data_IF_973365483458
#
_entry.id   IF_973365483458
#
_cell.length_a   1.000
_cell.length_b   1.000
_cell.length_c   1.000
_cell.angle_alpha   90.00
_cell.angle_beta   90.00
_cell.angle_gamma   90.00
#
_symmetry.space_group_name_H-M   'P 1'
#
loop_
_entity.id
_entity.type
_entity.pdbx_description
1 polymer ?
#
# COMPACT_ATOMS: atom_id res chain seq x y z
N UNK A 1 -70.73 -22.52 -12.88
CA UNK A 1 -70.11 -22.08 -11.28
C UNK A 1 -68.95 -23.04 -11.28
N UNK A 2 -68.35 -24.28 -11.04
CA UNK A 2 -67.28 -24.56 -11.06
C UNK A 2 -66.70 -24.58 -12.12
N UNK A 3 -66.14 -23.94 -13.28
CA UNK A 3 -65.61 -23.68 -14.02
C UNK A 3 -64.82 -22.02 -13.52
N UNK A 4 -65.87 -21.24 -13.07
CA UNK A 4 -65.08 -19.96 -12.76
C UNK A 4 -64.30 -20.29 -11.45
N UNK A 5 -64.72 -20.64 -10.90
CA UNK A 5 -64.00 -20.88 -9.16
C UNK A 5 -63.02 -21.69 -9.08
N UNK A 6 -62.76 -22.54 -10.52
CA UNK A 6 -61.55 -23.10 -10.85
C UNK A 6 -60.68 -22.38 -11.52
N UNK A 7 -60.78 -21.34 -12.18
CA UNK A 7 -59.94 -20.42 -12.70
C UNK A 7 -59.04 -18.99 -12.04
N UNK A 8 -60.07 -19.10 -11.41
CA UNK A 8 -60.00 -18.10 -9.65
C UNK A 8 -58.80 -18.64 -8.84
N UNK A 9 -59.04 -20.15 -8.62
CA UNK A 9 -57.95 -20.66 -8.07
C UNK A 9 -56.48 -20.86 -8.40
N UNK A 10 -56.74 -21.19 -9.97
CA UNK A 10 -55.58 -21.29 -10.59
C UNK A 10 -54.68 -20.05 -10.56
N UNK A 11 -55.51 -18.64 -11.22
CA UNK A 11 -54.50 -17.48 -11.33
C UNK A 11 -54.30 -16.31 -9.87
N UNK A 12 -54.79 -17.22 -8.56
CA UNK A 12 -54.47 -16.69 -7.45
C UNK A 12 -52.84 -17.86 -7.09
N UNK A 13 -52.97 -19.27 -7.34
CA UNK A 13 -52.20 -19.40 -6.89
C UNK A 13 -50.69 -19.32 -7.90
N UNK A 14 -50.82 -18.86 -8.81
CA UNK A 14 -49.84 -18.37 -9.91
C UNK A 14 -49.12 -17.18 -10.10
N UNK A 15 -49.96 -15.85 -9.19
CA UNK A 15 -49.38 -15.23 -8.63
C UNK A 15 -49.02 -15.37 -7.22
N UNK A 16 -49.33 -16.40 -6.38
CA UNK A 16 -48.39 -16.41 -4.92
C UNK A 16 -47.22 -17.00 -5.41
N UNK A 17 -47.19 -17.38 -6.59
CA UNK A 17 -45.86 -18.74 -7.12
C UNK A 17 -45.00 -17.69 -7.41
N UNK A 18 -45.32 -16.87 -8.20
CA UNK A 18 -44.41 -15.55 -8.78
C UNK A 18 -44.10 -14.60 -7.72
N UNK A 19 -44.69 -14.34 -6.56
CA UNK A 19 -44.21 -13.78 -5.42
C UNK A 19 -43.26 -13.85 -4.81
N UNK A 20 -43.61 -15.28 -4.64
CA UNK A 20 -42.48 -16.19 -3.89
C UNK A 20 -41.36 -16.49 -4.87
N UNK A 21 -40.90 -16.80 -5.65
CA UNK A 21 -39.90 -16.63 -6.61
C UNK A 21 -39.61 -15.30 -6.85
N UNK A 22 -40.21 -13.95 -6.91
CA UNK A 22 -39.14 -12.91 -6.75
C UNK A 22 -38.73 -12.67 -5.63
N UNK A 23 -39.81 -13.05 -4.32
CA UNK A 23 -38.87 -12.98 -2.96
C UNK A 23 -37.72 -13.55 -2.71
N UNK A 24 -37.77 -14.71 -3.09
CA UNK A 24 -36.47 -15.97 -2.87
C UNK A 24 -35.63 -15.54 -3.93
N UNK A 25 -35.51 -14.42 -5.10
CA UNK A 25 -34.33 -14.26 -5.62
C UNK A 25 -33.92 -13.09 -5.37
N UNK A 26 -34.43 -11.92 -4.67
CA UNK A 26 -34.01 -10.86 -4.50
C UNK A 26 -33.54 -11.32 -2.83
N UNK A 27 -34.14 -12.13 -1.85
CA UNK A 27 -33.29 -12.84 -0.71
C UNK A 27 -32.33 -13.71 -1.08
N UNK A 28 -31.84 -14.09 -1.67
CA UNK A 28 -30.78 -15.14 -2.49
C UNK A 28 -29.65 -13.69 -2.59
N UNK A 29 -30.26 -12.96 -3.56
CA UNK A 29 -29.01 -11.69 -3.94
C UNK A 29 -28.63 -10.61 -3.03
N UNK A 30 -29.26 -10.16 -1.46
CA UNK A 30 -28.84 -9.91 -0.45
C UNK A 30 -28.67 -10.62 0.46
N UNK A 31 -28.69 -11.77 0.83
CA UNK A 31 -27.84 -12.55 1.50
C UNK A 31 -26.26 -12.58 0.86
N UNK A 32 -26.29 -13.06 -0.83
CA UNK A 32 -24.85 -12.52 -1.77
C UNK A 32 -24.39 -11.70 -1.41
N UNK A 33 -24.65 -10.74 -1.16
CA UNK A 33 -24.28 -8.98 -1.20
C UNK A 33 -23.38 -8.65 0.04
N UNK A 34 -24.29 -9.45 1.47
CA UNK A 34 -23.83 -9.14 2.61
C UNK A 34 -22.74 -10.21 3.11
N UNK A 35 -22.87 -11.37 2.46
CA UNK A 35 -21.77 -12.25 2.68
C UNK A 35 -20.21 -11.80 2.05
N UNK A 36 -20.67 -10.89 0.78
CA UNK A 36 -19.21 -10.45 -0.02
C UNK A 36 -18.69 -9.26 0.27
N UNK A 37 -19.85 -8.65 1.21
CA UNK A 37 -18.90 -6.95 1.86
C UNK A 37 -18.20 -7.74 3.10
N UNK A 38 -18.61 -8.29 3.52
CA UNK A 38 -17.83 -9.03 4.94
C UNK A 38 -16.70 -9.91 4.13
N UNK A 39 -16.52 -10.74 3.29
CA UNK A 39 -15.52 -11.71 2.93
C UNK A 39 -13.98 -10.70 2.72
N UNK A 40 -14.65 -9.53 1.82
CA UNK A 40 -13.39 -8.47 1.32
C UNK A 40 -12.50 -7.86 2.14
N UNK A 41 -12.93 -7.40 3.06
CA UNK A 41 -11.86 -7.16 4.11
C UNK A 41 -11.14 -8.53 4.90
N UNK A 42 -11.49 -9.47 4.56
CA UNK A 42 -10.96 -10.51 5.92
C UNK A 42 -9.74 -11.05 4.95
N UNK A 43 -9.88 -11.08 3.49
CA UNK A 43 -9.02 -11.34 2.06
C UNK A 43 -7.57 -10.27 2.21
N UNK A 44 -7.92 -8.80 2.73
CA UNK A 44 -6.87 -8.23 2.74
C UNK A 44 -5.83 -8.64 4.09
N UNK A 45 -6.67 -8.66 5.34
CA UNK A 45 -6.51 -8.80 6.27
C UNK A 45 -5.64 -10.12 6.44
N UNK A 46 -6.44 -10.93 6.21
CA UNK A 46 -5.55 -12.54 5.97
C UNK A 46 -4.12 -12.30 5.17
N UNK A 47 -3.99 -11.77 3.82
CA UNK A 47 -2.94 -11.68 3.11
C UNK A 47 -2.16 -10.78 3.54
N UNK A 48 -1.96 -9.79 4.25
CA UNK A 48 -1.61 -9.12 4.93
C UNK A 48 -0.30 -9.35 6.28
N UNK A 49 -1.70 -10.31 7.04
CA UNK A 49 -0.98 -11.00 8.33
C UNK A 49 -0.40 -12.11 8.03
N UNK A 50 -0.54 -12.46 6.84
CA UNK A 50 0.41 -13.67 6.31
C UNK A 50 1.70 -13.30 6.33
N UNK A 51 2.01 -12.23 5.29
CA UNK A 51 3.41 -11.47 4.35
C UNK A 51 3.95 -11.29 6.05
N UNK A 52 3.64 -10.54 7.19
CA UNK A 52 4.48 -9.91 7.99
C UNK A 52 4.63 -11.25 8.88
N UNK A 53 3.48 -12.27 9.18
CA UNK A 53 4.11 -13.56 10.07
C UNK A 53 5.37 -14.30 8.80
N UNK A 54 5.26 -14.68 7.84
CA UNK A 54 6.29 -15.15 7.00
C UNK A 54 7.79 -14.59 7.23
N UNK A 55 7.52 -12.98 7.21
CA UNK A 55 9.12 -12.28 7.21
C UNK A 55 9.70 -12.38 8.64
N UNK A 56 8.48 -12.53 9.55
CA UNK A 56 8.96 -12.98 10.92
C UNK A 56 9.51 -13.79 10.83
N UNK A 57 9.23 -15.46 10.66
CA UNK A 57 9.76 -16.23 10.89
C UNK A 57 11.20 -16.11 9.96
N UNK A 58 11.31 -15.53 8.77
CA UNK A 58 12.32 -15.60 8.52
C UNK A 58 13.50 -15.18 8.84
N UNK A 59 13.43 -13.56 9.41
CA UNK A 59 14.50 -12.96 9.58
C UNK A 59 13.81 -11.82 11.32
N UNK A 60 13.71 -12.40 12.09
CA UNK A 60 12.66 -11.67 13.36
C UNK A 60 13.73 -10.84 13.79
N UNK A 61 15.25 -10.67 13.56
CA UNK A 61 15.81 -9.56 14.20
C UNK A 61 15.39 -7.94 13.48
N UNK A 62 14.99 -7.84 12.15
CA UNK A 62 15.03 -6.98 11.22
C UNK A 62 13.14 -6.07 11.61
N UNK A 63 12.40 -6.90 12.73
CA UNK A 63 11.36 -6.25 13.33
C UNK A 63 11.68 -5.33 14.49
N UNK A 64 12.79 -5.74 14.75
CA UNK A 64 13.18 -4.28 15.59
C UNK A 64 14.16 -3.43 15.45
N UNK A 65 14.38 -3.10 14.26
CA UNK A 65 14.99 -2.09 13.59
C UNK A 65 13.61 -0.99 12.92
N UNK A 66 13.95 0.02 13.38
CA UNK A 66 12.95 0.96 13.32
C UNK A 66 13.15 1.63 11.92
N UNK A 67 14.01 2.01 11.60
CA UNK A 67 14.66 2.39 10.72
C UNK A 67 15.43 1.06 9.47
N UNK A 68 14.55 1.26 7.90
CA UNK A 68 14.96 0.26 6.95
C UNK A 68 14.76 -1.59 7.69
N UNK A 69 13.77 -1.36 8.55
CA UNK A 69 13.20 -2.78 9.04
C UNK A 69 12.04 -3.53 8.85
N UNK A 70 11.52 -4.30 9.56
CA UNK A 70 9.88 -4.54 9.15
C UNK A 70 9.00 -3.99 10.16
N UNK A 71 9.33 -3.41 11.23
CA UNK A 71 8.68 -2.48 12.02
C UNK A 71 7.12 -1.48 11.33
N UNK A 72 8.00 -1.04 10.10
CA UNK A 72 6.74 -0.29 9.73
C UNK A 72 5.47 -1.60 8.84
N UNK A 73 5.90 -2.21 8.76
CA UNK A 73 4.82 -3.21 7.79
C UNK A 73 4.15 -3.55 8.98
N UNK A 74 4.48 -4.00 10.36
CA UNK A 74 3.51 -3.74 11.57
C UNK A 74 2.41 -2.96 11.95
N UNK A 75 3.08 -1.73 11.35
CA UNK A 75 2.52 -0.41 11.68
C UNK A 75 1.23 -0.07 10.24
N UNK A 76 1.87 -0.80 9.38
CA UNK A 76 0.39 -0.88 8.46
C UNK A 76 -0.44 -1.65 8.46
N UNK A 77 -0.19 -2.70 8.77
CA UNK A 77 -0.51 -4.15 9.43
C UNK A 77 -1.61 -3.32 10.26
N UNK A 78 -1.33 -2.78 11.32
CA UNK A 78 -2.45 -2.15 12.25
C UNK A 78 -3.39 -1.16 11.47
N UNK A 79 -2.79 -0.30 10.73
CA UNK A 79 -3.52 0.87 10.08
C UNK A 79 -4.54 -0.02 9.26
N UNK A 80 -4.39 -0.87 8.92
CA UNK A 80 -5.11 -1.21 7.78
C UNK A 80 -6.63 -1.95 8.78
N UNK A 81 -6.37 -2.67 9.76
CA UNK A 81 -7.13 -3.38 10.79
C UNK A 81 -8.38 -2.20 11.46
N UNK A 82 -7.42 -1.03 11.57
CA UNK A 82 -8.13 0.12 11.77
C UNK A 82 -9.01 1.33 10.77
N UNK A 83 -8.74 1.15 9.34
CA UNK A 83 -9.27 1.80 8.75
C UNK A 83 -10.62 -0.09 8.42
N UNK A 84 -10.69 -0.68 8.77
CA UNK A 84 -11.68 -2.11 8.23
C UNK A 84 -12.62 -1.27 9.46
N UNK A 85 -12.00 -1.58 10.62
CA UNK A 85 -12.73 -0.97 11.97
C UNK A 85 -13.50 0.18 11.60
N UNK A 86 -13.11 1.06 11.45
CA UNK A 86 -13.47 2.18 11.42
C UNK A 86 -14.89 2.68 10.09
N UNK A 87 -14.66 1.76 9.25
CA UNK A 87 -15.40 1.87 8.13
C UNK A 87 -16.24 0.77 8.46
N UNK A 88 -15.98 0.12 9.22
CA UNK A 88 -17.51 -1.16 9.24
C UNK A 88 -18.76 -1.28 9.17
N UNK A 89 -19.54 0.13 9.37
CA UNK A 89 -21.10 0.43 9.14
C UNK A 89 -20.78 1.42 8.12
N UNK A 90 -20.13 1.54 7.39
CA UNK A 90 -20.25 1.92 6.13
C UNK A 90 -20.34 1.47 4.67
N UNK A 91 -21.44 1.42 4.09
CA UNK A 91 -22.00 0.28 3.68
C UNK A 91 -21.43 0.90 2.22
N UNK A 92 -20.63 -0.21 1.30
CA UNK A 92 -20.14 0.05 -0.13
C UNK A 92 -20.84 0.70 -1.39
N UNK A 93 -20.80 1.67 -2.04
CA UNK A 93 -21.42 2.46 -3.12
C UNK A 93 -21.69 1.59 -3.94
N UNK A 94 -22.15 0.49 -4.00
CA UNK A 94 -22.74 -0.18 -5.06
C UNK A 94 -21.22 -1.68 -5.36
N UNK A 95 -22.39 -2.65 -4.75
CA UNK A 95 -21.58 -4.33 -4.67
C UNK A 95 -20.77 -3.88 -6.16
N UNK A 96 -19.62 -4.00 -6.78
CA UNK A 96 -19.26 -4.39 -8.47
C UNK A 96 -20.00 -5.76 -8.29
N UNK A 97 -20.73 -6.05 -9.17
CA UNK A 97 -20.67 -7.52 -10.04
C UNK A 97 -20.00 -8.37 -9.31
N UNK A 98 -21.12 -9.24 -8.93
CA UNK A 98 -20.64 -10.86 -8.06
C UNK A 98 -18.91 -11.48 -8.52
N UNK A 99 -18.04 -11.83 -7.58
CA UNK A 99 -16.69 -12.46 -7.79
C UNK A 99 -16.67 -13.54 -9.10
N UNK A 100 -16.58 -12.96 -10.45
CA UNK A 100 -16.72 -14.09 -11.37
C UNK A 100 -15.61 -14.76 -11.17
N UNK A 101 -15.68 -15.95 -11.47
CA UNK A 101 -14.49 -17.01 -10.87
C UNK A 101 -13.01 -16.83 -11.41
N UNK A 102 -12.62 -15.55 -13.03
CA UNK A 102 -11.61 -14.92 -13.16
C UNK A 102 -11.34 -13.93 -12.01
N UNK A 103 -11.77 -12.97 -11.72
CA UNK A 103 -11.74 -11.85 -10.96
C UNK A 103 -11.50 -12.56 -8.87
N UNK A 104 -11.52 -13.68 -8.92
CA UNK A 104 -11.87 -14.46 -8.23
C UNK A 104 -9.72 -14.73 -7.92
N UNK A 105 -9.74 -15.50 -8.72
CA UNK A 105 -8.13 -15.79 -9.47
C UNK A 105 -7.40 -14.36 -9.12
N UNK A 106 -7.70 -13.59 -10.03
CA UNK A 106 -6.73 -12.64 -10.16
C UNK A 106 -7.14 -11.68 -8.26
N UNK A 107 -7.61 -11.52 -7.47
CA UNK A 107 -7.91 -11.31 -5.82
C UNK A 107 -6.89 -12.15 -5.65
N UNK A 108 -6.84 -13.61 -5.53
CA UNK A 108 -6.41 -14.52 -5.09
C UNK A 108 -4.71 -13.89 -5.01
N UNK A 109 -4.01 -13.66 -6.62
CA UNK A 109 -2.65 -13.94 -7.59
C UNK A 109 -2.53 -12.49 -6.45
N UNK A 110 -3.01 -11.29 -6.93
CA UNK A 110 -2.55 -9.95 -6.24
C UNK A 110 -2.38 -9.98 -4.40
N UNK A 111 -3.11 -10.79 -3.83
CA UNK A 111 -3.24 -11.45 -2.33
C UNK A 111 -2.23 -11.80 -1.66
N UNK A 112 -1.75 -12.72 -2.87
CA UNK A 112 -0.47 -13.39 -2.15
C UNK A 112 0.48 -13.14 -2.86
N UNK A 113 0.66 -12.56 -3.96
CA UNK A 113 2.40 -11.75 -4.60
C UNK A 113 2.77 -11.15 -3.70
N UNK A 114 2.73 -10.17 -3.01
CA UNK A 114 3.81 -10.17 -1.87
C UNK A 114 4.55 -11.50 -0.89
N UNK A 115 3.94 -12.08 -0.66
CA UNK A 115 4.16 -13.61 0.13
C UNK A 115 4.73 -14.28 -0.80
N UNK A 116 4.69 -14.39 -2.03
CA UNK A 116 5.16 -15.61 -2.97
C UNK A 116 6.40 -14.49 -3.11
N UNK A 117 6.30 -13.40 -3.48
CA UNK A 117 8.05 -12.46 -3.30
C UNK A 117 8.61 -12.75 -2.04
N UNK A 118 8.27 -12.78 -1.50
CA UNK A 118 8.91 -13.00 0.26
C UNK A 118 9.97 -14.73 -0.01
N UNK A 119 8.62 -15.36 0.14
CA UNK A 119 9.19 -16.73 -0.26
C UNK A 119 9.83 -17.17 -1.04
N UNK A 120 10.21 -16.03 -2.40
CA UNK A 120 11.08 -16.30 -3.63
C UNK A 120 12.35 -15.88 -2.95
N UNK A 121 12.40 -14.80 -2.68
CA UNK A 121 13.38 -14.22 -1.71
C UNK A 121 14.15 -14.72 -0.56
N UNK A 122 13.78 -15.69 -0.34
CA UNK A 122 14.19 -16.20 0.62
C UNK A 122 14.52 -17.64 0.14
N UNK A 123 14.12 -18.31 -0.05
CA UNK A 123 13.86 -19.74 -0.54
C UNK A 123 14.43 -20.01 -1.89
N UNK A 124 14.19 -19.45 -3.11
CA UNK A 124 15.31 -19.33 -4.67
C UNK A 124 16.08 -17.98 -5.20
N UNK A 125 16.75 -18.31 -5.80
CA UNK A 125 17.87 -17.72 -6.31
C UNK A 125 17.14 -16.24 -6.32
N UNK A 126 16.03 -15.29 -5.98
CA UNK A 126 15.41 -14.26 -6.45
C UNK A 126 16.54 -13.32 -5.66
N UNK A 127 17.14 -13.85 -4.89
CA UNK A 127 18.05 -12.92 -4.11
C UNK A 127 18.77 -12.45 -4.53
N UNK A 128 20.13 -13.16 -5.52
CA UNK A 128 20.71 -12.95 -6.33
C UNK A 128 20.71 -12.29 -7.43
N UNK A 129 19.16 -12.33 -7.83
CA UNK A 129 18.67 -11.41 -8.91
C UNK A 129 18.21 -10.10 -8.44
N UNK A 130 17.94 -9.77 -7.39
CA UNK A 130 17.89 -8.83 -6.75
C UNK A 130 19.01 -7.93 -6.23
N UNK A 131 19.88 -8.41 -6.02
CA UNK A 131 21.63 -7.99 -5.65
C UNK A 131 21.91 -7.96 -6.88
N UNK A 132 21.77 -8.40 -8.38
CA UNK A 132 22.36 -8.13 -9.37
C UNK A 132 21.49 -7.01 -10.27
N UNK A 133 20.58 -6.96 -9.88
CA UNK A 133 19.80 -5.54 -10.10
C UNK A 133 19.89 -4.36 -9.47
N UNK A 134 20.41 -4.65 -8.24
CA UNK A 134 20.44 -3.50 -6.87
C UNK A 134 22.12 -2.93 -7.77
N UNK A 135 23.49 -3.98 -7.83
CA UNK A 135 24.12 -3.48 -8.08
C UNK A 135 24.55 -3.14 -9.78
N UNK A 136 23.59 -3.38 -10.98
CA UNK A 136 23.64 -2.36 -11.99
C UNK A 136 23.04 -1.17 -11.78
N UNK A 137 21.87 -0.86 -10.83
CA UNK A 137 21.77 0.37 -10.67
C UNK A 137 22.87 1.33 -10.07
N UNK A 138 23.86 0.93 -9.44
CA UNK A 138 25.26 1.42 -9.06
C UNK A 138 25.38 1.43 -7.72
N UNK A 139 24.20 0.32 -6.61
CA UNK A 139 24.82 0.05 -5.47
C UNK A 139 25.66 -0.69 -5.22
N UNK A 140 26.16 -0.60 -3.61
CA UNK A 140 27.01 -1.59 -3.69
C UNK A 140 27.34 -1.66 -1.87
N UNK A 141 28.31 -2.30 -1.45
CA UNK A 141 28.15 -2.69 0.10
C UNK A 141 26.58 -3.02 0.70
N UNK A 142 26.61 -2.19 1.97
CA UNK A 142 25.62 -2.58 2.92
C UNK A 142 24.35 -2.17 2.57
N UNK A 143 23.98 -0.66 1.32
CA UNK A 143 23.29 -0.67 0.82
C UNK A 143 22.40 -1.64 -0.17
N UNK A 144 23.45 -2.52 -0.96
CA UNK A 144 22.73 -3.31 -1.72
C UNK A 144 22.84 -4.46 -1.46
N UNK A 145 22.92 -4.94 -0.25
CA UNK A 145 22.68 -6.25 0.54
C UNK A 145 21.78 -6.51 1.17
N UNK A 146 21.30 -5.53 2.07
CA UNK A 146 20.44 -4.93 2.87
C UNK A 146 19.20 -4.39 3.08
N UNK A 147 19.88 -2.81 2.61
CA UNK A 147 18.85 -1.66 2.22
C UNK A 147 17.62 -2.10 0.97
N UNK A 148 19.04 -2.49 -0.17
CA UNK A 148 17.68 -2.15 -1.41
C UNK A 148 16.44 -3.42 -1.70
N UNK A 149 16.74 -4.40 -0.71
CA UNK A 149 16.06 -6.43 -0.83
C UNK A 149 14.71 -5.32 -0.55
N UNK A 150 15.16 -4.52 1.06
CA UNK A 150 13.89 -4.26 1.66
C UNK A 150 13.09 -3.12 0.78
N UNK A 151 13.72 -2.04 0.72
CA UNK A 151 12.86 -1.43 -0.55
C UNK A 151 12.34 -1.91 -1.81
N UNK A 152 12.95 -2.78 -2.34
CA UNK A 152 11.53 -3.17 -3.25
C UNK A 152 10.42 -4.20 -2.21
N UNK A 153 11.27 -5.37 -1.45
CA UNK A 153 9.94 -5.39 -0.52
C UNK A 153 8.65 -4.88 -0.33
N UNK A 154 9.08 -3.71 0.07
CA UNK A 154 7.89 -2.40 0.29
C UNK A 154 7.02 -1.63 -0.56
N UNK A 155 8.04 -1.31 -1.94
CA UNK A 155 7.10 -1.54 -3.30
C UNK A 155 6.22 -2.51 -3.75
N UNK A 156 7.12 -3.70 -3.77
CA UNK A 156 6.41 -4.67 -4.76
C UNK A 156 5.02 -4.98 -3.31
N UNK A 157 5.02 -4.85 -1.92
CA UNK A 157 3.90 -4.76 -1.05
C UNK A 157 2.83 -3.72 -1.43
N UNK A 158 3.58 -2.70 -1.65
CA UNK A 158 2.22 -1.17 -1.60
C UNK A 158 1.97 -0.99 -3.16
N UNK A 159 2.49 -1.85 -4.34
CA UNK A 159 2.01 -1.76 -5.70
C UNK A 159 1.17 -3.21 -5.39
N UNK A 160 0.77 -4.19 -5.12
CA UNK A 160 0.15 -5.40 -5.26
C UNK A 160 -0.93 -4.66 -3.96
N UNK A 161 -1.16 -4.75 -2.82
CA UNK A 161 -1.70 -4.12 -1.71
C UNK A 161 -2.67 -2.87 -2.42
N UNK A 162 -2.42 -1.86 -3.47
CA UNK A 162 -3.06 -1.28 -4.27
C UNK A 162 -3.46 -1.74 -5.14
N UNK A 163 -3.11 -2.54 -6.05
CA UNK A 163 -3.85 -3.30 -7.23
C UNK A 163 -5.28 -4.07 -6.60
N UNK A 164 -4.97 -5.03 -5.18
CA UNK A 164 -5.79 -5.78 -4.32
C UNK A 164 -6.98 -4.84 -4.25
N UNK A 165 -6.82 -3.75 -3.90
CA UNK A 165 -7.60 -2.48 -3.41
C UNK A 165 -8.38 -2.08 -4.72
N UNK A 166 -8.04 -1.09 -6.03
CA UNK A 166 -8.79 -1.42 -6.87
C UNK A 166 -9.39 -2.27 -7.66
N UNK A 167 -8.86 -3.75 -7.38
CA UNK A 167 -9.56 -4.46 -7.96
C UNK A 167 -11.03 -5.21 -6.91
N UNK A 168 -10.88 -5.32 -5.54
CA UNK A 168 -12.09 -5.54 -5.03
C UNK A 168 -12.80 -3.86 -4.79
N UNK A 169 -12.55 -3.22 -4.66
CA UNK A 169 -13.02 -1.53 -4.09
C UNK A 169 -13.19 -1.13 -4.82
N UNK A 170 -12.57 -1.04 -6.14
CA UNK A 170 -12.36 0.42 -7.33
C UNK A 170 -11.79 1.28 -6.72
N UNK A 171 -11.81 2.84 -7.07
CA UNK A 171 -11.64 4.19 -6.44
C UNK A 171 -12.04 4.44 -4.73
N UNK A 172 -12.89 3.25 -4.78
CA UNK A 172 -13.28 3.58 -3.22
C UNK A 172 -12.57 3.04 -2.43
N UNK A 173 -11.88 2.12 -3.08
CA UNK A 173 -10.78 1.35 -2.07
C UNK A 173 -10.02 1.99 -2.02
N UNK A 174 -9.31 3.04 -2.84
CA UNK A 174 -8.18 3.86 -2.36
C UNK A 174 -8.53 4.97 -1.45
N UNK A 175 -9.73 5.56 -1.35
CA UNK A 175 -10.35 6.29 -0.05
C UNK A 175 -10.95 5.49 1.15
N UNK A 176 -10.83 4.70 0.79
CA UNK A 176 -11.42 3.64 2.23
C UNK A 176 -10.07 3.62 2.55
N UNK A 177 -9.01 2.87 2.26
CA UNK A 177 -7.49 2.34 3.30
C UNK A 177 -6.36 3.71 1.96
N UNK A 178 -6.89 4.93 2.60
CA UNK A 178 -5.90 6.09 1.97
C UNK A 178 -5.04 6.34 3.03
N UNK A 179 -5.05 6.21 3.83
CA UNK A 179 -3.96 6.02 5.50
C UNK A 179 -2.76 5.11 5.49
N UNK A 180 -3.82 3.59 5.14
CA UNK A 180 -2.80 2.74 4.97
C UNK A 180 -2.08 3.00 3.73
N UNK A 181 -2.64 2.84 2.26
CA UNK A 181 -1.90 3.02 1.00
C UNK A 181 -1.02 4.28 1.32
N UNK A 182 -1.11 5.05 1.41
CA UNK A 182 -0.59 6.35 1.73
C UNK A 182 0.98 6.20 2.64
N UNK A 183 0.96 5.22 3.61
CA UNK A 183 2.05 4.91 4.95
C UNK A 183 2.92 3.75 3.98
N UNK A 184 2.90 3.01 3.52
CA UNK A 184 3.49 1.83 2.74
C UNK A 184 4.06 2.27 1.51
N UNK A 185 3.40 2.95 0.79
CA UNK A 185 3.85 3.97 -0.40
C UNK A 185 4.81 4.95 -0.02
N UNK A 186 4.51 5.54 1.04
CA UNK A 186 5.90 6.34 1.76
C UNK A 186 7.07 5.73 2.21
N UNK A 187 6.77 4.65 3.06
CA UNK A 187 8.03 3.75 3.79
C UNK A 187 8.58 3.35 2.50
N UNK A 188 8.24 2.52 1.23
CA UNK A 188 9.04 1.91 0.06
C UNK A 188 9.73 3.20 -0.31
N UNK A 189 9.08 4.65 -0.89
CA UNK A 189 9.77 5.78 -1.35
C UNK A 189 10.95 6.05 -0.44
N UNK A 190 10.31 6.36 0.72
CA UNK A 190 11.66 6.54 1.82
C UNK A 190 12.77 5.57 1.63
N UNK A 191 12.45 4.59 1.75
CA UNK A 191 14.01 3.32 1.77
C UNK A 191 14.27 3.68 0.18
N UNK A 192 13.83 3.81 -0.58
CA UNK A 192 14.00 3.46 -1.97
C UNK A 192 15.39 5.13 -1.81
N UNK A 193 14.38 6.11 -1.55
CA UNK A 193 15.39 6.96 -1.43
C UNK A 193 16.83 7.19 -0.68
N UNK A 194 16.28 6.88 0.32
CA UNK A 194 17.95 6.44 1.74
C UNK A 194 18.49 4.59 0.98
N UNK A 195 18.08 4.32 0.09
CA UNK A 195 18.92 3.34 -0.77
C UNK A 195 19.94 3.86 -1.85
N UNK A 196 19.40 4.55 -2.17
CA UNK A 196 20.16 5.07 -3.87
C UNK A 196 21.06 6.65 -2.95
N UNK A 197 20.46 6.98 -2.35
CA UNK A 197 21.21 8.46 -1.57
C UNK A 197 21.56 8.28 0.00
N UNK A 198 22.03 7.42 0.10
CA UNK A 198 22.10 7.72 1.62
C UNK A 198 22.86 8.65 2.55
N UNK A 199 22.62 8.92 3.81
CA UNK A 199 23.09 9.82 4.51
C UNK A 199 22.25 11.36 4.02
N UNK A 200 21.16 10.91 3.62
CA UNK A 200 20.72 12.54 3.17
C UNK A 200 21.22 13.39 1.94
N UNK A 201 22.16 12.67 1.48
CA UNK A 201 22.68 12.83 -0.08
C UNK A 201 21.55 12.70 -1.06
N UNK A 202 20.40 13.65 -1.09
CA UNK A 202 19.23 13.76 -1.80
C UNK A 202 19.62 14.64 -2.82
N UNK A 203 20.60 14.57 -4.17
CA UNK A 203 21.09 15.25 -5.14
C UNK A 203 20.19 16.37 -5.59
N UNK A 204 18.84 15.97 -5.72
CA UNK A 204 17.57 17.07 -6.01
C UNK A 204 17.73 17.79 -4.75
N UNK A 205 17.90 17.61 -3.39
CA UNK A 205 17.56 18.89 -2.48
C UNK A 205 19.14 19.37 -2.56
N UNK A 206 19.91 19.53 -2.93
CA UNK A 206 21.23 19.31 -2.96
C UNK A 206 21.63 20.44 -4.21
N UNK A 207 20.57 20.29 -5.37
CA UNK A 207 20.64 21.29 -6.36
C UNK A 207 19.81 22.51 -5.58
N UNK A 208 18.80 22.36 -4.71
CA UNK A 208 18.54 23.59 -4.35
C UNK A 208 19.12 24.53 -3.38
N UNK A 209 19.95 24.03 -2.78
CA UNK A 209 21.32 24.62 -1.97
C UNK A 209 21.76 25.96 -2.55
N UNK A 210 22.42 25.73 -3.57
CA UNK A 210 22.74 26.78 -4.08
C UNK A 210 21.87 27.94 -4.42
N UNK A 211 20.47 27.83 -4.74
CA UNK A 211 19.53 29.06 -4.36
C UNK A 211 19.19 29.28 -3.26
N UNK A 212 18.91 28.40 -2.26
CA UNK A 212 18.63 29.23 -1.14
C UNK A 212 20.00 29.90 -0.71
N UNK A 213 21.11 29.38 -1.03
CA UNK A 213 22.63 29.98 -0.23
C UNK A 213 22.21 31.64 -1.12
N UNK A 214 21.62 31.76 -2.34
CA UNK A 214 22.07 33.25 -2.62
C UNK A 214 20.69 33.77 -2.69
N UNK A 215 19.73 33.23 -1.85
CA UNK A 215 18.44 34.26 -1.53
C UNK A 215 19.08 34.40 -0.09
N UNK A 216 19.96 33.92 0.55
CA UNK A 216 20.30 34.03 2.13
C UNK A 216 21.63 34.82 2.04
N UNK A 217 22.30 35.02 0.65
CA UNK A 217 23.15 36.12 0.31
C UNK A 217 22.65 37.80 -0.29
N UNK A 218 22.00 37.51 -1.02
CA UNK A 218 21.19 38.16 -1.24
C UNK A 218 20.72 39.24 -0.15
N UNK A 219 19.76 38.45 0.64
CA UNK A 219 19.16 39.48 2.09
C UNK A 219 20.03 40.01 2.75
N UNK A 220 21.37 39.09 3.09
CA UNK A 220 22.40 39.52 4.66
C UNK A 220 23.42 39.79 4.15
N UNK A 221 23.73 39.98 2.85
CA UNK A 221 25.14 41.05 2.10
C UNK A 221 24.88 42.19 2.36
N UNK A 222 23.95 42.59 1.99
CA UNK A 222 23.56 44.47 2.44
C UNK A 222 23.15 44.64 3.91
N UNK A 223 22.98 43.97 4.55
CA UNK A 223 23.35 44.19 6.46
C UNK A 223 24.49 43.81 6.88
N UNK A 224 25.75 43.85 5.52
CA UNK A 224 27.50 43.59 6.48
C UNK A 224 27.67 42.19 6.58
N UNK A 225 26.84 41.45 6.49
CA UNK A 225 27.13 39.66 6.80
C UNK A 225 28.03 39.41 5.52
N UNK A 226 29.56 38.74 5.45
CA UNK A 226 29.82 38.07 4.77
C UNK A 226 29.51 36.27 4.78
N UNK A 227 29.25 35.88 3.53
CA UNK A 227 28.67 34.39 3.81
C UNK A 227 29.89 33.98 2.50
N UNK A 228 29.94 32.23 3.35
CA UNK A 228 31.05 31.40 2.35
C UNK A 228 30.23 30.62 2.53
N UNK A 229 30.19 29.98 1.11
CA UNK A 229 29.45 28.32 1.14
C UNK A 229 30.50 27.31 0.07
N UNK A 230 30.67 26.50 1.18
CA UNK A 230 31.73 25.40 0.85
C UNK A 230 30.69 24.41 0.24
N UNK A 231 30.79 23.95 -1.28
CA UNK A 231 29.85 23.11 -1.88
C UNK A 231 30.31 21.77 -1.72
N UNK A 232 31.34 21.61 -1.19
CA UNK A 232 31.90 20.01 -1.10
C UNK A 232 31.34 19.39 0.01
N UNK A 233 31.19 20.40 1.57
CA UNK A 233 30.64 19.40 2.62
C UNK A 233 29.45 20.32 2.52
N UNK A 234 28.63 20.97 1.58
CA UNK A 234 27.59 21.84 1.94
C UNK A 234 27.02 22.63 3.18
N UNK A 235 28.30 23.62 3.59
CA UNK A 235 28.35 24.05 5.22
C UNK A 235 28.35 25.47 4.53
N UNK A 236 27.47 26.26 5.23
CA UNK A 236 26.79 27.81 5.07
C UNK A 236 27.80 28.39 6.26
N UNK A 237 28.82 29.40 6.53
CA UNK A 237 29.25 30.00 7.36
C UNK A 237 29.02 31.78 6.99
N UNK A 238 28.19 32.00 8.27
CA UNK A 238 27.96 33.59 8.11
C UNK A 238 28.68 34.04 9.03
N UNK A 239 29.68 34.96 8.66
CA UNK A 239 30.23 35.81 9.26
C UNK A 239 29.82 37.40 9.84
N UNK A 240 29.94 37.66 11.10
CA UNK A 240 29.15 38.44 11.73
C UNK A 240 29.82 40.10 10.83
N UNK A 241 29.09 40.81 10.84
CA UNK A 241 29.71 42.49 10.13
C UNK A 241 30.69 42.93 11.97
N UNK A 242 32.22 42.91 10.90
CA UNK A 242 32.74 43.45 11.77
C UNK A 242 33.78 42.33 12.51
N UNK A 243 33.53 41.08 12.43
CA UNK A 243 34.52 40.19 12.87
C UNK A 243 35.29 39.75 11.65
N UNK A 244 36.92 40.63 11.68
CA UNK A 244 38.09 40.29 11.23
C UNK A 244 38.82 39.64 12.42
#
# INVERSE_FOLDING_TARGET
MFSASLRLFREKSAESYESVHVATKHMSSLLKNVLLEHTRPLIIVSSSVLLVSLLYVFNPTMFQEVWKGYLPLLIFLWLVLLEITLNWNKPLEKPRSSLTGFKAVLTAFFGMAPTIYVLAYFLSDLDQFVLNVGSFAGLGGWFLETSWPISLQYLVSATFFTLLLLLLYRGEGLRRFSVSTFFIWSFGAFYTMDTFYPYGKVTVLQNIVPWIVGVVTLTLSPMGYHIQYNSTNYLLTVDKPGSY
#
